data_IF_276020866706
#
_entry.id   IF_276020866706
#
_cell.length_a   1.000
_cell.length_b   1.000
_cell.length_c   1.000
_cell.angle_alpha   90.00
_cell.angle_beta   90.00
_cell.angle_gamma   90.00
#
_symmetry.space_group_name_H-M   'P 1'
#
loop_
_entity.id
_entity.type
_entity.pdbx_description
1 polymer ?
#
# COMPACT_ATOMS: atom_id res chain seq x y z
N UNK A 1 -25.90 -1.51 5.03
CA UNK A 1 -25.57 -1.08 3.52
C UNK A 1 -23.83 -0.98 4.00
N UNK A 2 -22.88 -1.69 3.05
CA UNK A 2 -21.36 -1.77 3.04
C UNK A 2 -20.91 -1.00 2.29
N UNK A 3 -20.54 0.01 3.07
CA UNK A 3 -19.44 1.43 2.09
C UNK A 3 -18.00 -0.01 1.31
N UNK A 4 -18.19 -0.19 0.81
CA UNK A 4 -17.34 -0.85 0.46
C UNK A 4 -15.96 0.54 -0.59
N UNK A 5 -15.05 0.55 -0.03
CA UNK A 5 -14.24 1.72 -0.44
C UNK A 5 -13.93 1.39 -2.02
N UNK A 6 -13.56 2.46 -2.92
CA UNK A 6 -13.64 2.23 -4.25
C UNK A 6 -11.94 2.04 -4.09
N UNK A 7 -11.46 1.62 -5.25
CA UNK A 7 -10.35 0.80 -5.74
C UNK A 7 -9.74 2.32 -6.61
N UNK A 8 -8.71 2.61 -6.62
CA UNK A 8 -7.57 3.67 -7.51
C UNK A 8 -6.64 2.94 -8.42
N UNK A 9 -7.02 2.32 -9.31
CA UNK A 9 -6.01 1.83 -9.94
C UNK A 9 -5.38 2.89 -11.22
N UNK A 10 -3.77 2.67 -10.99
CA UNK A 10 -3.14 3.67 -11.80
C UNK A 10 -2.14 2.66 -12.62
N UNK A 11 -1.87 2.96 -14.03
CA UNK A 11 -1.22 1.72 -15.04
C UNK A 11 -0.91 2.56 -15.89
N UNK A 12 -0.13 2.14 -16.88
CA UNK A 12 0.06 2.61 -18.40
C UNK A 12 -1.04 2.29 -19.07
N UNK A 13 -1.29 3.11 -20.31
CA UNK A 13 -2.33 2.60 -21.17
C UNK A 13 -2.62 1.75 -21.31
N UNK A 14 -3.43 1.17 -22.45
CA UNK A 14 -3.79 -0.24 -22.89
C UNK A 14 -2.80 -0.06 -24.04
N UNK A 15 -1.65 -1.24 -24.28
CA UNK A 15 -0.75 -1.47 -25.03
C UNK A 15 0.65 -0.89 -24.88
N UNK A 16 0.49 -0.15 -24.11
CA UNK A 16 1.58 0.25 -23.80
C UNK A 16 2.53 -0.76 -22.32
N UNK A 17 3.66 -0.66 -22.52
CA UNK A 17 4.79 -1.05 -21.01
C UNK A 17 5.22 -0.41 -20.05
N UNK A 18 4.73 1.20 -20.07
CA UNK A 18 5.55 2.41 -19.18
C UNK A 18 4.30 3.71 -19.64
N UNK A 19 3.89 4.05 -18.52
CA UNK A 19 3.98 5.86 -18.55
C UNK A 19 4.21 6.49 -17.60
N UNK A 20 4.33 8.08 -17.70
CA UNK A 20 4.56 8.80 -16.73
C UNK A 20 3.49 9.76 -16.23
N UNK A 21 3.24 9.59 -15.62
CA UNK A 21 2.48 10.93 -14.49
C UNK A 21 2.74 12.20 -15.01
N UNK A 22 1.87 12.98 -15.35
CA UNK A 22 2.45 14.05 -15.67
C UNK A 22 2.44 15.11 -14.41
N UNK A 23 3.29 16.70 -13.47
CA UNK A 23 3.78 17.09 -13.14
C UNK A 23 2.11 18.31 -13.12
N UNK A 24 1.62 18.04 -11.77
CA UNK A 24 0.23 19.10 -11.71
C UNK A 24 0.67 20.39 -10.41
N UNK A 25 1.78 20.62 -10.84
CA UNK A 25 2.39 21.84 -9.64
C UNK A 25 2.34 21.79 -8.00
N UNK A 26 1.71 22.94 -7.20
CA UNK A 26 1.46 23.07 -6.31
C UNK A 26 0.40 22.85 -5.59
N UNK A 27 -0.89 22.21 -6.63
CA UNK A 27 -2.20 22.52 -7.11
C UNK A 27 -2.93 20.84 -6.64
N UNK A 28 -3.51 20.87 -5.08
CA UNK A 28 -3.74 19.06 -4.79
C UNK A 28 -4.92 19.32 -5.75
N UNK A 29 -6.15 19.95 -6.03
CA UNK A 29 -7.02 19.80 -6.76
C UNK A 29 -6.89 19.41 -8.14
N UNK A 30 -5.34 19.93 -8.78
CA UNK A 30 -5.23 19.23 -10.23
C UNK A 30 -4.78 18.03 -10.59
N UNK A 31 -4.53 17.18 -9.38
CA UNK A 31 -4.16 16.24 -9.18
C UNK A 31 -5.19 14.87 -9.62
N UNK A 32 -5.08 13.88 -10.87
CA UNK A 32 -6.53 13.75 -11.61
C UNK A 32 -7.39 12.77 -11.07
N UNK A 33 -7.15 12.33 -9.92
CA UNK A 33 -8.23 11.71 -8.94
C UNK A 33 -8.45 12.04 -8.14
N UNK A 34 -8.28 13.67 -7.76
CA UNK A 34 -8.29 14.25 -6.35
C UNK A 34 -9.83 14.67 -5.81
N UNK A 35 -10.88 14.64 -7.17
CA UNK A 35 -12.14 14.98 -6.48
C UNK A 35 -12.97 13.41 -6.33
N UNK A 36 -12.34 12.03 -6.28
CA UNK A 36 -12.63 10.74 -5.73
C UNK A 36 -12.11 10.54 -4.36
N UNK A 37 -11.15 11.24 -3.82
CA UNK A 37 -10.54 11.19 -2.68
C UNK A 37 -11.23 10.51 -1.60
N UNK A 38 -12.64 11.00 -1.34
CA UNK A 38 -13.14 10.48 -0.12
C UNK A 38 -13.92 9.33 -0.36
N UNK A 39 -13.57 8.88 -1.53
CA UNK A 39 -14.25 7.08 -1.70
C UNK A 39 -13.29 6.54 -2.21
N UNK A 40 -12.51 6.42 -2.16
CA UNK A 40 -11.16 5.75 -2.26
C UNK A 40 -10.82 4.93 -0.93
N UNK A 41 -10.78 3.95 -0.56
CA UNK A 41 -10.42 3.54 0.01
C UNK A 41 -8.70 2.31 0.08
N UNK A 42 -8.66 1.94 -1.33
CA UNK A 42 -7.29 1.05 -1.85
C UNK A 42 -6.69 1.55 -2.61
N UNK A 43 -5.39 2.42 -2.88
CA UNK A 43 -4.45 2.53 -4.03
C UNK A 43 -3.44 1.36 -4.59
N UNK A 44 -3.63 1.64 -6.20
CA UNK A 44 -2.78 0.13 -6.55
C UNK A 44 -2.33 0.79 -8.35
N UNK A 45 -0.41 0.71 -7.48
CA UNK A 45 0.34 1.37 -8.76
C UNK A 45 0.80 0.54 -9.65
N UNK A 46 0.61 0.10 -10.71
CA UNK A 46 1.28 -0.78 -11.73
C UNK A 46 2.49 -0.77 -11.81
N UNK A 47 3.44 -1.91 -12.26
CA UNK A 47 4.30 -1.40 -13.01
C UNK A 47 4.49 -0.70 -14.20
N UNK A 48 5.71 -0.18 -14.31
CA UNK A 48 6.09 0.72 -15.38
C UNK A 48 5.34 2.18 -15.23
N UNK A 49 4.64 2.35 -13.99
CA UNK A 49 4.30 4.06 -14.02
C UNK A 49 5.43 4.77 -13.83
N UNK A 50 5.96 5.85 -14.11
CA UNK A 50 6.65 6.48 -13.26
C UNK A 50 5.86 7.98 -12.93
N UNK A 51 6.08 8.55 -11.80
CA UNK A 51 5.55 9.86 -11.77
C UNK A 51 6.95 11.07 -11.84
N UNK A 52 6.31 12.12 -12.37
CA UNK A 52 7.04 14.08 -12.28
C UNK A 52 7.45 14.51 -11.26
N UNK A 53 6.34 14.35 -10.14
CA UNK A 53 6.13 14.89 -8.50
C UNK A 53 5.20 13.88 -7.94
N UNK A 54 5.29 13.17 -7.02
CA UNK A 54 4.87 12.83 -5.96
C UNK A 54 3.44 13.95 -4.91
N UNK A 55 4.03 15.44 -4.96
CA UNK A 55 3.24 16.38 -4.48
C UNK A 55 1.74 16.32 -3.84
N UNK A 56 0.84 16.23 -2.75
CA UNK A 56 -0.24 15.82 -2.63
C UNK A 56 -0.94 14.86 -3.38
N UNK A 57 -0.19 13.66 -3.68
CA UNK A 57 -0.71 12.72 -4.71
C UNK A 57 -1.80 12.04 -4.06
N UNK A 58 -1.67 11.76 -2.93
CA UNK A 58 -3.11 10.42 -2.70
C UNK A 58 -3.49 11.50 -0.49
N UNK A 59 -3.15 12.86 -0.99
CA UNK A 59 -3.67 13.83 0.68
C UNK A 59 -5.39 14.24 0.54
N UNK A 60 -5.26 14.22 1.84
CA UNK A 60 -6.96 13.71 2.25
C UNK A 60 -7.71 12.49 1.80
N UNK A 61 -7.12 11.33 1.45
CA UNK A 61 -8.05 10.22 1.30
C UNK A 61 -7.95 9.58 2.91
N UNK A 62 -8.94 9.97 3.01
CA UNK A 62 -9.44 10.44 5.00
C UNK A 62 -9.84 8.95 4.84
N UNK A 63 -10.36 7.91 3.54
CA UNK A 63 -10.84 6.61 3.64
C UNK A 63 -10.03 5.77 3.09
N UNK A 64 -9.06 5.87 2.52
CA UNK A 64 -7.51 4.97 2.06
C UNK A 64 -6.95 4.18 3.40
N UNK A 65 -7.10 3.08 3.34
CA UNK A 65 -6.38 2.17 4.15
C UNK A 65 -5.04 1.69 3.96
N UNK A 66 -5.14 1.30 2.24
CA UNK A 66 -3.90 0.56 2.09
C UNK A 66 -3.42 1.31 0.69
N UNK A 67 -2.03 2.06 0.22
CA UNK A 67 -1.07 1.92 -0.49
C UNK A 67 -0.61 1.00 -1.05
N UNK A 68 -0.84 0.12 -2.41
CA UNK A 68 0.23 -1.07 -3.28
C UNK A 68 1.21 -0.10 -4.43
N UNK A 69 2.38 0.22 -3.72
CA UNK A 69 2.87 1.12 -4.90
C UNK A 69 4.87 0.34 -5.43
N UNK A 70 4.32 -0.63 -5.28
CA UNK A 70 5.73 -1.75 -5.03
C UNK A 70 7.03 -1.02 -6.38
N UNK A 71 6.36 -0.86 -7.34
CA UNK A 71 7.22 -0.57 -8.72
C UNK A 71 7.05 0.83 -9.16
N UNK A 72 6.56 1.88 -8.18
CA UNK A 72 6.40 3.18 -9.02
C UNK A 72 7.59 4.06 -9.15
N UNK A 73 8.15 4.37 -10.06
CA UNK A 73 9.25 4.97 -10.57
C UNK A 73 9.40 6.49 -9.92
N UNK A 74 9.99 6.99 -8.94
CA UNK A 74 9.90 8.08 -8.50
C UNK A 74 11.69 8.69 -8.12
N UNK A 75 12.54 7.84 -9.31
CA UNK A 75 14.35 8.16 -9.46
C UNK A 75 13.95 9.61 -10.31
N UNK A 76 13.35 10.40 -10.59
CA UNK A 76 13.12 11.92 -11.12
C UNK A 76 12.42 12.77 -10.29
N UNK A 77 11.90 12.07 -9.28
CA UNK A 77 11.03 13.15 -8.12
C UNK A 77 11.86 14.01 -7.38
N UNK A 78 11.47 15.19 -7.33
CA UNK A 78 12.06 15.98 -6.24
C UNK A 78 10.64 16.93 -4.48
N UNK A 79 9.94 16.67 -5.25
CA UNK A 79 9.23 16.53 -4.35
C UNK A 79 7.90 15.62 -3.79
N UNK A 80 7.82 15.76 -2.75
CA UNK A 80 7.42 14.37 -2.27
C UNK A 80 6.26 15.09 -1.00
N UNK A 81 5.96 16.66 -0.89
CA UNK A 81 4.98 17.11 0.37
C UNK A 81 4.17 16.22 -0.09
N UNK A 82 4.00 16.34 1.39
CA UNK A 82 2.21 16.06 1.36
C UNK A 82 1.44 14.82 1.03
N UNK A 83 2.39 13.71 -0.09
CA UNK A 83 2.36 12.70 -0.65
C UNK A 83 0.72 11.65 0.03
N UNK A 84 0.40 11.75 1.48
CA UNK A 84 -0.25 11.01 2.12
C UNK A 84 -0.39 11.66 3.47
N UNK A 85 -0.63 12.82 3.30
CA UNK A 85 -1.18 13.65 4.40
C UNK A 85 -2.24 13.72 4.49
N UNK A 86 -2.80 13.61 5.82
CA UNK A 86 -4.44 13.64 6.26
C UNK A 86 -5.02 11.66 5.84
N UNK A 87 -4.03 11.24 5.19
CA UNK A 87 -4.59 10.07 5.47
C UNK A 87 -4.71 9.04 6.44
N UNK A 88 -5.84 9.37 7.58
CA UNK A 88 -6.37 9.04 8.61
C UNK A 88 -6.19 7.63 8.88
N UNK A 89 -6.74 6.86 8.45
CA UNK A 89 -7.19 5.36 7.65
C UNK A 89 -6.01 4.57 7.34
N UNK A 90 -5.31 5.35 6.56
CA UNK A 90 -3.74 4.23 6.01
C UNK A 90 -3.28 3.68 7.09
N UNK A 91 -3.37 2.26 7.04
CA UNK A 91 -2.71 0.79 7.43
C UNK A 91 -1.39 0.72 7.05
N UNK A 92 -0.96 0.74 5.96
CA UNK A 92 0.20 0.08 5.04
C UNK A 92 0.50 0.42 3.84
N UNK A 93 1.80 0.98 3.61
CA UNK A 93 2.51 1.35 2.05
C UNK A 93 2.93 0.67 1.97
N UNK A 94 2.67 -0.23 0.95
CA UNK A 94 3.17 -1.61 0.14
C UNK A 94 4.54 -1.21 -0.75
N UNK A 95 5.95 -0.39 -0.65
CA UNK A 95 6.57 -0.13 -1.17
C UNK A 95 8.21 -0.59 -1.10
N UNK A 96 8.78 -1.21 -2.15
CA UNK A 96 9.66 -1.79 -1.96
C UNK A 96 10.91 -1.05 -2.84
N UNK A 97 10.55 0.13 -3.68
CA UNK A 97 12.03 0.46 -4.50
C UNK A 97 11.47 1.44 -4.76
N UNK A 98 10.64 2.92 -3.93
CA UNK A 98 10.32 3.79 -3.75
C UNK A 98 12.02 4.49 -3.72
N UNK A 99 11.85 5.51 -4.81
CA UNK A 99 13.65 6.39 -4.84
C UNK A 99 13.41 7.64 -4.08
N UNK A 100 14.46 8.03 -3.22
CA UNK A 100 13.92 9.21 -2.27
C UNK A 100 15.29 10.16 -2.92
N UNK A 101 16.24 9.38 -3.57
CA UNK A 101 17.69 10.66 -3.57
C UNK A 101 17.71 11.64 -4.22
N UNK A 102 16.70 11.81 -4.91
CA UNK A 102 16.52 13.01 -5.39
C UNK A 102 15.71 13.87 -5.01
N UNK A 103 15.11 13.61 -3.84
CA UNK A 103 14.36 14.56 -2.96
C UNK A 103 14.34 15.45 -2.26
N UNK A 104 14.41 16.79 -2.46
CA UNK A 104 14.57 17.67 -1.93
C UNK A 104 13.50 18.90 -0.69
N UNK A 105 11.91 18.33 -1.52
CA UNK A 105 11.14 18.97 -0.62
C UNK A 105 9.85 17.48 -0.19
N UNK A 106 9.87 17.34 1.37
CA UNK A 106 8.99 16.21 1.67
C UNK A 106 8.18 16.28 2.76
N UNK A 107 7.97 17.85 3.67
CA UNK A 107 7.46 18.70 4.62
C UNK A 107 5.94 17.64 4.63
N UNK A 108 5.69 16.75 5.80
CA UNK A 108 4.64 16.40 5.97
C UNK A 108 4.06 15.22 5.28
N UNK A 109 5.05 14.15 4.16
CA UNK A 109 4.63 13.92 3.54
C UNK A 109 3.41 12.52 4.21
N UNK A 110 3.50 12.37 5.45
CA UNK A 110 2.67 11.55 6.09
C UNK A 110 2.49 12.34 7.02
N UNK A 111 2.04 13.31 6.88
CA UNK A 111 1.58 14.60 8.37
C UNK A 111 -0.11 13.87 7.99
N UNK A 112 -0.88 13.52 9.42
CA UNK A 112 -2.07 13.13 9.99
C UNK A 112 -2.13 11.14 9.46
N UNK A 113 -1.44 10.55 9.20
CA UNK A 113 -1.42 9.05 8.98
C UNK A 113 -1.20 8.34 10.38
N UNK A 114 -2.20 8.50 10.85
CA UNK A 114 -1.90 8.40 12.71
C UNK A 114 -2.16 6.48 12.83
N UNK A 115 -2.74 6.04 12.08
CA UNK A 115 -2.84 4.36 12.23
C UNK A 115 -1.96 3.87 11.24
N UNK A 116 -0.95 4.44 10.83
CA UNK A 116 0.41 4.13 9.73
C UNK A 116 1.33 3.33 10.55
N UNK A 117 1.83 1.66 10.32
CA UNK A 117 2.85 0.74 10.97
C UNK A 117 3.18 0.41 9.40
N UNK A 118 4.77 0.38 9.77
CA UNK A 118 6.04 -0.83 8.80
C UNK A 118 5.65 -2.07 9.01
N UNK A 119 6.45 -2.78 7.96
CA UNK A 119 6.34 -4.07 8.02
C UNK A 119 7.18 -4.53 9.37
N UNK A 120 7.84 -4.06 10.21
CA UNK A 120 8.21 -4.69 11.55
C UNK A 120 8.03 -4.17 12.62
N UNK A 121 6.64 -2.95 12.52
CA UNK A 121 5.87 -2.60 13.62
C UNK A 121 5.98 -1.24 14.16
N UNK A 122 6.70 -0.65 13.10
CA UNK A 122 7.30 1.03 13.07
C UNK A 122 6.24 1.53 13.63
N UNK A 123 5.09 2.10 14.49
CA UNK A 123 4.15 2.92 14.53
C UNK A 123 4.00 4.53 14.06
N UNK A 124 3.49 5.08 13.78
CA UNK A 124 3.26 6.33 13.14
C UNK A 124 3.89 7.20 14.55
N UNK A 125 5.27 8.07 13.83
CA UNK A 125 5.62 9.52 14.78
C UNK A 125 5.17 10.63 13.94
N UNK A 126 4.42 11.75 14.93
CA UNK A 126 3.96 13.04 14.60
C UNK A 126 5.81 13.75 14.29
N UNK A 127 6.72 13.05 15.21
CA UNK A 127 8.17 13.89 14.77
C UNK A 127 8.85 13.75 13.39
N UNK A 128 8.18 12.42 12.69
CA UNK A 128 8.80 11.81 11.62
C UNK A 128 7.78 11.84 10.52
N UNK A 129 7.48 13.11 9.63
CA UNK A 129 6.47 12.64 9.12
C UNK A 129 6.55 13.44 7.63
N UNK A 130 7.90 13.35 7.06
CA UNK A 130 8.77 13.38 6.22
C UNK A 130 9.83 12.32 5.63
N UNK A 131 10.57 12.14 4.63
CA UNK A 131 11.45 11.50 3.61
C UNK A 131 12.29 10.53 5.10
N UNK A 132 12.43 10.73 5.89
CA UNK A 132 12.98 10.48 7.33
C UNK A 132 12.31 8.71 7.33
N UNK A 133 11.26 8.64 7.10
CA UNK A 133 10.53 7.38 7.13
C UNK A 133 10.43 6.64 5.88
N UNK A 134 10.66 7.26 4.64
CA UNK A 134 10.05 6.43 3.03
C UNK A 134 10.65 5.79 3.30
N UNK A 135 10.94 4.69 3.43
CA UNK A 135 11.72 3.40 3.46
C UNK A 135 11.14 2.18 3.95
N UNK A 136 11.64 0.94 3.32
CA UNK A 136 11.31 0.18 3.92
C UNK A 136 11.72 -0.14 5.62
N UNK A 137 11.11 -0.87 6.37
CA UNK A 137 10.70 -0.75 7.61
C UNK A 137 11.66 -1.85 7.89
N UNK A 138 12.98 -2.07 9.05
CA UNK A 138 13.61 -2.92 9.30
C UNK A 138 14.00 -2.87 10.97
N UNK A 139 12.67 -2.60 11.21
CA UNK A 139 12.65 -2.54 12.94
C UNK A 139 13.40 -1.71 13.61
N UNK A 140 13.63 -1.96 14.51
CA UNK A 140 14.30 -0.58 15.37
C UNK A 140 15.72 -0.34 15.01
N UNK A 141 16.88 -1.18 13.99
CA UNK A 141 17.75 -1.05 13.30
C UNK A 141 17.60 -0.05 11.73
N UNK A 142 16.60 0.39 11.80
CA UNK A 142 16.31 1.06 10.54
C UNK A 142 15.05 1.53 10.36
N UNK A 143 13.87 2.06 11.18
CA UNK A 143 12.35 2.59 11.06
C UNK A 143 12.01 2.98 10.07
N UNK A 144 11.30 2.65 9.68
CA UNK A 144 10.25 2.62 7.80
C UNK A 144 8.93 2.64 8.54
N UNK A 145 8.33 3.38 7.35
CA UNK A 145 6.93 3.18 7.03
C UNK A 145 6.28 2.42 5.97
N UNK A 146 7.29 1.79 5.62
CA UNK A 146 7.12 0.55 4.11
C UNK A 146 6.92 -0.50 4.06
N UNK A 147 6.33 -1.60 4.10
CA UNK A 147 6.26 -2.82 3.73
C UNK A 147 6.92 -3.47 2.51
N UNK A 148 8.31 -3.77 2.78
CA UNK A 148 9.03 -4.11 1.98
C UNK A 148 8.70 -5.67 0.76
N UNK A 149 9.49 -5.94 0.17
CA UNK A 149 9.10 -7.23 -0.74
C UNK A 149 9.72 -8.11 0.23
N UNK A 150 9.01 -8.71 1.15
CA UNK A 150 9.81 -9.88 1.89
C UNK A 150 9.97 -11.08 0.98
N UNK A 151 11.26 -12.08 1.25
CA UNK A 151 11.87 -13.19 0.42
C UNK A 151 10.42 -14.00 0.61
N UNK A 152 9.43 -13.62 1.36
CA UNK A 152 8.03 -14.64 1.53
C UNK A 152 7.12 -14.37 2.00
N UNK A 153 6.49 -14.23 0.81
CA UNK A 153 4.71 -13.48 0.47
C UNK A 153 4.38 -15.31 0.81
N UNK A 154 3.73 -15.31 1.67
CA UNK A 154 2.89 -16.47 1.59
C UNK A 154 1.75 -16.16 1.00
N UNK A 155 1.25 -15.92 1.20
CA UNK A 155 -0.09 -15.26 0.59
C UNK A 155 -0.99 -15.98 -0.02
N UNK A 156 0.04 -17.80 -0.34
CA UNK A 156 -0.60 -19.13 -0.59
C UNK A 156 -2.02 -19.58 0.82
N UNK A 157 -2.87 -19.11 1.04
CA UNK A 157 -4.05 -19.09 2.27
C UNK A 157 -4.42 -20.58 1.60
N UNK A 158 -4.66 -21.31 0.72
CA UNK A 158 -5.57 -22.13 0.76
C UNK A 158 -4.02 -23.07 0.31
N UNK A 159 -3.22 -22.72 1.22
CA UNK A 159 -1.31 -24.20 0.99
C UNK A 159 -1.39 -24.92 -0.24
N UNK A 160 -1.80 -24.15 -1.62
CA UNK A 160 -2.10 -25.32 -2.66
C UNK A 160 -0.60 -25.30 -3.66
N UNK A 161 0.16 -24.27 -3.00
CA UNK A 161 1.27 -24.05 -3.64
C UNK A 161 1.38 -23.28 -4.62
N UNK A 162 0.39 -22.57 -4.74
CA UNK A 162 0.17 -21.34 -6.03
C UNK A 162 -0.64 -20.05 -5.27
N UNK A 163 0.14 -18.68 -5.55
CA UNK A 163 -1.01 -17.27 -5.12
C UNK A 163 -1.80 -17.00 -5.81
N UNK A 164 -2.76 -17.01 -5.96
CA UNK A 164 -3.90 -16.63 -6.78
C UNK A 164 -5.42 -15.85 -6.16
N UNK A 165 -6.33 -15.91 -7.16
CA UNK A 165 -7.46 -15.15 -6.62
C UNK A 165 -8.70 -15.57 -5.67
N UNK A 166 -8.02 -17.08 -5.28
CA UNK A 166 -8.41 -17.96 -4.97
C UNK A 166 -8.10 -17.64 -3.43
N UNK A 167 -6.54 -17.41 -3.03
CA UNK A 167 -6.13 -16.95 -1.48
C UNK A 167 -6.57 -15.57 -1.09
N UNK A 168 -6.52 -14.28 -2.21
CA UNK A 168 -7.46 -13.61 -1.67
C UNK A 168 -8.58 -13.53 -1.26
N UNK A 169 -9.48 -14.60 -2.18
CA UNK A 169 -10.63 -14.54 -1.82
C UNK A 169 -11.42 -15.20 -0.30
N UNK A 170 -10.25 -16.46 0.18
CA UNK A 170 -10.20 -16.51 1.14
C UNK A 170 -9.45 -15.67 2.46
N UNK A 171 -8.38 -15.14 2.24
CA UNK A 171 -8.23 -14.18 2.60
C UNK A 171 -9.35 -13.24 3.78
N UNK A 172 -10.09 -12.55 2.55
CA UNK A 172 -11.23 -11.46 2.61
C UNK A 172 -12.51 -12.80 3.55
N UNK A 173 -12.70 -13.59 2.95
CA UNK A 173 -14.04 -14.48 3.95
C UNK A 173 -12.84 -14.82 5.08
N UNK A 174 -12.14 -14.92 5.49
CA UNK A 174 -11.36 -15.33 6.99
C UNK A 174 -11.82 -13.87 7.99
N UNK A 175 -11.77 -12.76 7.05
CA UNK A 175 -12.16 -11.39 7.67
C UNK A 175 -13.38 -10.73 7.96
N UNK A 176 -14.27 -11.14 6.71
CA UNK A 176 -15.58 -10.98 6.97
C UNK A 176 -16.68 -12.17 7.80
N UNK A 177 -16.07 -13.21 8.12
CA UNK A 177 -16.80 -14.40 8.34
C UNK A 177 -15.99 -15.43 9.00
N UNK A 178 -15.33 -15.18 9.81
CA UNK A 178 -14.15 -15.87 10.43
C UNK A 178 -14.60 -17.10 11.27
N UNK A 179 -16.09 -17.30 11.67
CA UNK A 179 -16.74 -18.10 12.02
C UNK A 179 -16.40 -19.79 11.02
N UNK A 180 -16.32 -19.04 9.64
CA UNK A 180 -16.59 -20.12 8.67
C UNK A 180 -14.91 -20.98 8.82
N UNK A 181 -14.55 -20.42 9.22
CA UNK A 181 -12.98 -21.00 9.05
C UNK A 181 -12.26 -21.44 10.41
N UNK A 182 -12.91 -20.94 11.43
CA UNK A 182 -12.34 -20.87 12.92
C UNK A 182 -11.68 -22.58 13.36
N UNK A 183 -12.97 -23.50 13.11
CA UNK A 183 -12.92 -24.52 13.57
C UNK A 183 -12.18 -25.37 12.59
N UNK A 184 -11.41 -25.18 11.18
CA UNK A 184 -10.92 -25.95 10.78
C UNK A 184 -9.34 -26.48 11.30
N UNK A 185 -8.74 -27.48 11.02
CA UNK A 185 -7.70 -27.80 11.37
C UNK A 185 -6.36 -27.05 11.24
N UNK A 186 -6.48 -26.70 9.83
CA UNK A 186 -5.58 -25.67 9.69
C UNK A 186 -5.81 -24.57 9.78
N UNK A 187 -6.74 -24.05 10.54
CA UNK A 187 -7.17 -21.94 10.40
C UNK A 187 -5.43 -21.25 11.02
N UNK A 188 -4.76 -21.70 11.84
CA UNK A 188 -3.74 -21.31 12.40
C UNK A 188 -2.92 -20.98 11.35
N UNK A 189 -2.64 -21.90 10.25
CA UNK A 189 -1.22 -21.93 9.23
C UNK A 189 -2.27 -21.00 8.17
N UNK A 190 -3.20 -20.97 8.00
CA UNK A 190 -4.05 -20.24 7.26
C UNK A 190 -3.86 -18.91 7.20
N UNK A 191 -4.49 -18.41 8.99
CA UNK A 191 -4.11 -17.11 9.25
C UNK A 191 -2.38 -16.98 9.19
N UNK A 192 -1.49 -17.18 9.22
CA UNK A 192 -0.37 -17.33 9.17
C UNK A 192 -0.08 -16.87 8.08
N UNK A 193 -0.47 -17.88 6.54
CA UNK A 193 -0.25 -17.22 5.53
C UNK A 193 -1.33 -15.99 4.74
N UNK A 194 -1.84 -15.49 5.54
CA UNK A 194 -2.65 -14.35 5.33
C UNK A 194 -2.25 -13.39 5.47
N UNK A 195 -1.77 -13.59 6.61
CA UNK A 195 -0.71 -12.17 7.36
C UNK A 195 0.47 -11.42 6.77
N UNK A 196 0.36 -11.34 5.47
CA UNK A 196 1.35 -10.44 4.42
C UNK A 196 1.62 -9.47 4.89
N UNK A 197 1.11 -8.56 5.83
CA UNK A 197 1.69 -7.86 6.66
C UNK A 197 2.85 -7.99 8.40
N UNK A 198 2.38 -9.20 8.40
CA UNK A 198 3.91 -9.84 9.66
C UNK A 198 3.10 -9.67 11.07
N UNK A 199 1.79 -8.34 11.35
CA UNK A 199 1.44 -7.74 12.60
C UNK A 199 0.48 -8.63 13.50
N UNK A 200 0.55 -10.12 13.14
CA UNK A 200 -0.14 -10.98 13.93
C UNK A 200 -2.11 -10.65 13.49
N UNK A 201 -2.26 -10.33 12.77
CA UNK A 201 -3.45 -9.69 11.87
C UNK A 201 -3.69 -9.97 10.87
N UNK A 202 -4.96 -10.84 10.31
CA UNK A 202 -5.63 -10.80 9.24
C UNK A 202 -6.43 -9.70 8.90
N UNK A 203 -7.03 -9.02 8.01
CA UNK A 203 -7.69 -8.01 7.70
C UNK A 203 -8.13 -7.33 6.32
N UNK A 204 -8.84 -6.89 5.87
CA UNK A 204 -9.37 -6.43 4.64
C UNK A 204 -7.48 -6.07 3.90
N UNK A 205 -6.89 -5.34 4.29
CA UNK A 205 -5.85 -4.75 3.65
C UNK A 205 -4.79 -6.01 3.57
N UNK A 206 -4.27 -7.13 4.32
CA UNK A 206 -4.03 -8.05 3.64
C UNK A 206 -4.94 -9.14 2.35
N UNK A 207 -5.85 -8.79 2.42
CA UNK A 207 -6.55 -9.72 1.33
C UNK A 207 -6.48 -8.90 0.21
N UNK A 208 -6.48 -7.33 0.41
CA UNK A 208 -6.38 -7.15 -1.08
C UNK A 208 -5.17 -6.74 -1.63
N UNK A 209 -3.59 -6.95 -0.59
CA UNK A 209 -2.38 -7.12 -1.07
C UNK A 209 -2.12 -8.37 -1.46
N UNK A 210 -3.03 -9.71 -0.89
CA UNK A 210 -2.81 -10.76 -1.82
C UNK A 210 -3.74 -10.89 -3.14
N UNK A 211 -5.01 -10.71 -3.03
CA UNK A 211 -5.39 -10.01 -4.54
C UNK A 211 -4.54 -9.31 -5.38
N UNK A 212 -3.69 -8.62 -5.02
CA UNK A 212 -2.86 -7.86 -6.15
C UNK A 212 -1.72 -8.55 -6.25
N UNK A 213 -0.95 -9.20 -5.83
CA UNK A 213 -0.45 -10.14 -5.97
C UNK A 213 -0.44 -11.29 -6.59
N UNK A 214 -1.45 -11.89 -6.68
CA UNK A 214 -2.12 -12.92 -7.59
C UNK A 214 -2.59 -12.16 -8.91
N UNK A 215 -2.81 -11.39 -9.14
CA UNK A 215 -3.16 -10.79 -10.86
C UNK A 215 -2.20 -10.16 -11.20
N UNK A 216 -0.88 -9.75 -10.45
CA UNK A 216 0.21 -8.75 -10.81
C UNK A 216 1.31 -9.16 -10.66
N UNK A 217 1.57 -10.29 -10.26
CA UNK A 217 2.45 -10.87 -9.27
C UNK A 217 3.80 -9.89 -8.46
N UNK A 218 4.32 -10.48 -7.62
CA UNK A 218 5.33 -10.15 -7.08
C UNK A 218 6.16 -9.95 -7.81
N UNK A 219 6.26 -9.03 -8.03
CA UNK A 219 7.85 -9.09 -9.35
C UNK A 219 9.19 -9.69 -8.65
N UNK A 220 9.95 -10.43 -9.19
CA UNK A 220 10.95 -11.09 -9.14
C UNK A 220 12.21 -10.09 -9.42
#
# INVERSE_FOLDING_TARGET
DWYDPGVLEIRPLPGLTQGVLDDWGEDCEAVPWYSDRESIGYVRISQGVAAKTCYSMFADFTELRSAIIPELDTSRVTDMRLMFANCGQLEAIFASKLAVGQVTQSEGMFAGCTVLEGGEGTAFDASCTDISRARVDNGVAAPGYFIGKHAKLDGDVSGNGALNIVDAQIAYDMVKSPETYADRADYESMYSRADVKWNNKVDATNAFAIQYAALCGWDD
#
